data_IF_709063041517
#
_entry.id   IF_709063041517
#
_cell.length_a   1.000
_cell.length_b   1.000
_cell.length_c   1.000
_cell.angle_alpha   90.00
_cell.angle_beta   90.00
_cell.angle_gamma   90.00
#
_symmetry.space_group_name_H-M   'P 1'
#
loop_
_entity.id
_entity.type
_entity.pdbx_description
1 polymer ?
#
# COMPACT_ATOMS: atom_id res chain seq x y z
N UNK A 1 14.09 -3.86 10.84
CA UNK A 1 12.69 -4.77 11.00
C UNK A 1 12.50 -5.79 10.22
N UNK A 2 12.39 -7.10 10.36
CA UNK A 2 11.81 -8.09 10.13
C UNK A 2 10.36 -8.56 9.94
N UNK A 3 9.74 -8.92 9.42
CA UNK A 3 8.32 -9.21 9.50
C UNK A 3 8.78 -11.16 8.20
N UNK A 4 7.40 -11.38 8.77
CA UNK A 4 7.35 -12.66 7.88
C UNK A 4 5.63 -12.87 8.15
N UNK A 5 5.64 -13.75 7.10
CA UNK A 5 4.15 -14.13 6.65
C UNK A 5 3.84 -15.59 6.80
N UNK A 6 3.21 -16.13 7.57
CA UNK A 6 3.19 -17.90 7.57
C UNK A 6 1.73 -18.01 7.21
N UNK A 7 1.35 -19.41 5.81
CA UNK A 7 0.23 -19.66 5.73
C UNK A 7 0.62 -21.04 5.63
N UNK A 8 -0.56 -21.68 5.95
CA UNK A 8 -0.96 -23.40 6.49
C UNK A 8 -1.98 -23.46 5.40
N UNK A 9 -1.30 -24.19 4.35
CA UNK A 9 -2.74 -24.60 2.96
C UNK A 9 -2.50 -25.90 2.96
N UNK A 10 -3.25 -26.67 1.86
CA UNK A 10 -3.37 -28.03 1.52
C UNK A 10 -1.86 -28.50 1.07
N UNK A 11 -1.03 -27.64 0.64
CA UNK A 11 0.11 -28.13 -0.03
C UNK A 11 0.95 -27.89 1.12
N UNK A 12 1.56 -27.69 2.61
CA UNK A 12 2.05 -27.49 3.18
C UNK A 12 1.96 -26.26 4.11
N UNK A 13 3.35 -26.25 5.01
CA UNK A 13 3.75 -24.80 5.66
C UNK A 13 4.47 -23.89 4.54
N UNK A 14 3.53 -22.61 4.18
CA UNK A 14 4.68 -21.70 3.77
C UNK A 14 5.12 -20.83 4.39
N UNK A 15 6.25 -20.00 4.48
CA UNK A 15 7.18 -18.81 5.29
C UNK A 15 7.27 -17.92 4.44
N UNK A 16 6.78 -16.93 4.39
CA UNK A 16 7.09 -15.44 3.17
C UNK A 16 8.15 -14.30 4.09
N UNK A 17 9.17 -13.84 3.71
CA UNK A 17 9.41 -12.50 3.99
C UNK A 17 8.23 -11.54 3.43
N UNK A 18 7.63 -10.71 4.70
CA UNK A 18 7.07 -9.46 4.54
C UNK A 18 7.69 -8.11 4.90
N UNK A 19 8.15 -8.27 3.14
CA UNK A 19 8.86 -6.82 3.23
C UNK A 19 7.58 -5.48 3.42
N UNK A 20 6.68 -5.38 2.72
CA UNK A 20 5.36 -4.45 3.00
C UNK A 20 5.02 -4.10 4.41
N UNK A 21 5.00 -5.48 4.91
CA UNK A 21 4.98 -5.36 6.90
C UNK A 21 3.47 -5.22 7.31
N UNK A 22 2.50 -5.61 5.92
CA UNK A 22 1.03 -5.59 5.93
C UNK A 22 0.32 -7.05 5.77
N UNK A 23 -0.45 -7.55 6.21
CA UNK A 23 -1.46 -8.87 5.85
C UNK A 23 -2.68 -8.49 6.17
N UNK A 24 -3.81 -8.89 5.24
CA UNK A 24 -5.11 -9.08 5.12
C UNK A 24 -5.94 -10.60 5.54
N UNK A 25 -6.39 -11.02 4.04
CA UNK A 25 -7.18 -12.43 4.08
C UNK A 25 -6.63 -12.81 2.98
N UNK A 26 -7.68 -13.21 2.04
CA UNK A 26 -7.29 -13.97 0.82
C UNK A 26 -7.23 -13.29 -0.39
N UNK A 27 -6.38 -13.50 -1.18
CA UNK A 27 -5.79 -14.70 -2.08
C UNK A 27 -4.29 -14.58 -0.94
N UNK A 28 -3.50 -16.25 -1.46
CA UNK A 28 -1.99 -16.44 -0.30
C UNK A 28 -1.42 -15.03 -0.90
N UNK A 29 -0.58 -15.04 0.60
CA UNK A 29 0.43 -14.21 0.62
C UNK A 29 1.19 -13.39 -1.02
N UNK A 30 2.21 -13.84 -1.67
CA UNK A 30 2.80 -14.24 -3.19
C UNK A 30 1.52 -13.14 -4.03
N UNK A 31 0.49 -13.66 -4.12
CA UNK A 31 -0.49 -13.20 -4.99
C UNK A 31 -1.01 -11.36 -4.43
N UNK A 32 -0.98 -11.46 -3.24
CA UNK A 32 -0.99 -9.92 -2.54
C UNK A 32 -0.02 -9.28 -2.49
N UNK A 33 1.33 -9.72 -2.52
CA UNK A 33 2.53 -9.05 -2.70
C UNK A 33 2.30 -8.54 -4.12
N UNK A 34 2.58 -9.55 -5.19
CA UNK A 34 2.52 -9.01 -6.80
C UNK A 34 1.50 -8.22 -7.35
N UNK A 35 0.10 -8.50 -6.45
CA UNK A 35 -0.85 -7.44 -7.18
C UNK A 35 -0.27 -5.40 -6.64
N UNK A 36 0.73 -5.48 -5.56
CA UNK A 36 1.36 -4.23 -5.23
C UNK A 36 2.08 -3.55 -6.82
N UNK A 37 2.19 -4.22 -7.58
CA UNK A 37 2.86 -3.59 -9.27
C UNK A 37 1.66 -3.00 -10.21
N UNK A 38 0.71 -3.20 -9.73
CA UNK A 38 -0.39 -2.56 -10.77
C UNK A 38 -0.52 -1.10 -9.74
N UNK A 39 -0.11 -0.66 -8.60
CA UNK A 39 -0.18 0.33 -8.01
C UNK A 39 1.59 1.08 -7.99
N UNK A 40 2.02 0.47 -8.68
CA UNK A 40 3.66 1.64 -8.15
C UNK A 40 3.78 2.42 -8.69
N UNK A 41 2.67 3.34 -9.08
CA UNK A 41 2.23 4.92 -10.25
C UNK A 41 2.06 5.66 -9.03
N UNK A 42 1.48 5.09 -7.82
CA UNK A 42 0.67 6.04 -6.99
C UNK A 42 2.33 6.72 -6.36
N UNK A 43 1.56 7.93 -5.66
CA UNK A 43 2.54 8.77 -5.32
C UNK A 43 1.55 9.50 -3.79
N UNK A 44 2.28 9.90 -2.85
CA UNK A 44 1.83 10.38 -1.56
C UNK A 44 2.03 12.06 -2.15
N UNK A 45 2.68 12.19 -3.22
CA UNK A 45 2.85 13.89 -3.79
C UNK A 45 2.20 14.13 -4.30
N UNK A 46 1.38 15.14 -4.89
CA UNK A 46 0.91 15.79 -6.09
C UNK A 46 1.82 15.41 -7.00
N UNK A 47 1.05 15.17 -8.54
CA UNK A 47 1.45 14.21 -9.62
C UNK A 47 1.92 15.61 -10.48
N UNK A 48 2.19 16.15 -11.46
CA UNK A 48 2.41 16.84 -13.03
C UNK A 48 1.33 15.91 -13.28
N UNK A 49 1.25 16.84 -14.95
CA UNK A 49 0.44 16.67 -15.88
C UNK A 49 1.53 16.01 -16.73
N UNK A 50 0.81 14.43 -17.06
CA UNK A 50 1.51 13.34 -17.81
C UNK A 50 0.82 13.06 -19.13
N UNK A 51 -0.39 13.85 -19.33
CA UNK A 51 -1.32 13.34 -19.86
C UNK A 51 -0.83 12.95 -21.42
N UNK A 52 -0.81 14.97 -21.64
CA UNK A 52 -0.21 15.42 -23.07
C UNK A 52 0.95 16.65 -22.80
N UNK A 53 1.68 16.93 -23.31
CA UNK A 53 2.60 18.17 -23.05
C UNK A 53 2.04 19.78 -23.28
N UNK A 54 0.77 19.42 -24.14
CA UNK A 54 0.35 20.69 -24.81
C UNK A 54 -1.00 21.18 -24.24
N UNK A 55 -1.21 20.78 -23.23
CA UNK A 55 -2.63 20.36 -22.29
C UNK A 55 -2.36 21.46 -21.42
N UNK A 56 -2.51 22.40 -21.11
CA UNK A 56 -2.21 22.42 -19.52
C UNK A 56 -2.88 22.27 -18.41
N UNK A 57 -3.02 21.59 -17.97
CA UNK A 57 -3.69 20.66 -16.96
C UNK A 57 -3.03 20.72 -15.69
N UNK A 58 -3.76 21.14 -15.00
CA UNK A 58 -3.51 21.62 -13.63
C UNK A 58 -4.26 20.80 -12.21
N UNK A 59 -3.29 20.14 -11.34
CA UNK A 59 -3.53 19.60 -10.18
C UNK A 59 -4.39 20.47 -9.29
N UNK A 60 -5.76 20.08 -9.13
CA UNK A 60 -6.61 21.12 -8.27
C UNK A 60 -7.35 20.77 -6.98
N UNK A 61 -6.96 19.68 -6.35
CA UNK A 61 -6.66 19.11 -4.76
C UNK A 61 -5.41 18.43 -4.60
N UNK A 62 -5.40 18.10 -3.38
CA UNK A 62 -4.44 17.25 -2.92
C UNK A 62 -4.90 15.72 -2.88
N UNK A 63 -3.60 15.22 -2.29
CA UNK A 63 -3.81 13.60 -2.97
C UNK A 63 -4.20 12.73 -4.68
N UNK A 64 -3.78 13.62 -5.27
CA UNK A 64 -4.12 13.49 -6.96
C UNK A 64 -3.19 12.18 -7.08
N UNK A 65 -1.89 12.24 -6.68
CA UNK A 65 -0.96 11.73 -6.74
C UNK A 65 -1.32 10.01 -6.36
N UNK A 66 -2.57 9.73 -5.91
CA UNK A 66 -2.64 8.41 -4.95
C UNK A 66 -3.89 8.26 -5.76
N UNK A 67 -4.55 8.99 -7.01
CA UNK A 67 -5.48 8.27 -7.86
C UNK A 67 -5.24 6.99 -8.42
N UNK A 68 -6.48 5.97 -8.28
CA UNK A 68 -6.19 4.70 -8.64
C UNK A 68 -6.11 4.08 -7.47
N UNK A 69 -5.60 4.24 -6.24
CA UNK A 69 -5.72 3.50 -4.70
C UNK A 69 -7.34 3.54 -4.63
N UNK A 70 -7.32 1.65 -4.71
CA UNK A 70 -8.41 0.88 -4.60
C UNK A 70 -9.36 1.58 -3.18
N UNK A 71 -10.67 1.58 -2.97
CA UNK A 71 -11.49 1.78 -2.20
C UNK A 71 -12.70 1.42 -1.41
N UNK A 72 -12.97 -0.01 -1.58
CA UNK A 72 -13.73 -0.99 -1.31
C UNK A 72 -13.32 -1.83 -0.43
N UNK A 73 -13.50 -2.21 0.78
CA UNK A 73 -13.90 -3.77 1.83
C UNK A 73 -12.76 -5.00 1.12
N UNK A 74 -12.77 -5.30 0.17
CA UNK A 74 -12.06 -6.41 -0.21
C UNK A 74 -11.06 -6.75 0.41
N UNK A 75 -10.30 -7.74 0.68
CA UNK A 75 -8.68 -7.83 1.21
C UNK A 75 -8.17 -7.82 0.22
N UNK A 76 -7.96 -7.96 -0.89
CA UNK A 76 -7.02 -7.37 -2.02
C UNK A 76 -7.01 -5.67 -1.99
N UNK A 77 -8.07 -4.65 -1.83
CA UNK A 77 -7.92 -3.23 -1.49
C UNK A 77 -7.58 -2.88 -0.18
N UNK A 78 -8.16 -3.87 0.33
CA UNK A 78 -7.57 -3.44 2.17
C UNK A 78 -6.00 -3.65 2.59
N UNK A 79 -5.35 -4.68 1.85
CA UNK A 79 -4.26 -4.67 1.53
C UNK A 79 -3.22 -4.13 0.89
N UNK A 80 -3.75 -3.42 -0.50
CA UNK A 80 -3.19 -2.37 -1.45
C UNK A 80 -2.91 -0.86 -0.59
N UNK A 81 -4.26 -0.54 0.39
CA UNK A 81 -4.45 0.58 1.14
C UNK A 81 -3.23 0.73 2.19
N UNK A 82 -3.49 -0.72 3.20
CA UNK A 82 -2.51 -0.91 3.97
C UNK A 82 -1.07 -0.21 3.71
N UNK A 83 -0.42 -1.17 2.65
CA UNK A 83 0.82 -1.03 2.16
C UNK A 83 1.26 -0.01 2.52
N UNK A 84 0.20 1.00 1.11
CA UNK A 84 0.89 2.44 0.56
C UNK A 84 0.82 3.14 1.62
N UNK A 85 -0.24 3.13 2.56
CA UNK A 85 -0.53 3.98 3.64
C UNK A 85 0.55 3.98 4.74
N UNK A 86 1.05 2.71 5.48
CA UNK A 86 2.12 2.35 6.09
C UNK A 86 3.49 2.68 5.17
N UNK A 87 3.89 2.44 4.21
CA UNK A 87 4.90 3.40 3.34
C UNK A 87 5.16 4.55 3.43
N UNK A 88 4.26 5.29 3.52
CA UNK A 88 4.11 6.63 3.47
C UNK A 88 3.26 7.67 4.81
N UNK A 89 3.26 7.27 5.51
CA UNK A 89 2.80 7.50 6.97
C UNK A 89 3.92 8.39 7.68
N UNK A 90 3.91 8.99 8.34
CA UNK A 90 4.84 10.18 9.12
C UNK A 90 4.93 9.62 11.10
N UNK A 91 5.97 8.82 11.67
CA UNK A 91 5.82 8.46 12.79
C UNK A 91 7.11 9.66 13.73
N UNK A 92 7.20 10.16 14.76
CA UNK A 92 8.07 10.70 15.61
C UNK A 92 8.49 9.52 16.39
N UNK A 93 9.67 9.74 17.24
CA UNK A 93 10.21 8.72 17.65
C UNK A 93 9.59 8.59 19.00
N UNK A 94 8.61 8.82 19.18
CA UNK A 94 8.02 8.92 20.41
C UNK A 94 7.33 7.78 20.27
N UNK A 95 6.67 6.54 21.84
CA UNK A 95 5.90 5.71 21.78
C UNK A 95 4.33 6.06 21.15
N UNK A 96 4.52 7.66 22.01
CA UNK A 96 2.67 8.23 21.69
C UNK A 96 2.42 8.44 20.37
N UNK A 97 3.34 8.77 19.35
CA UNK A 97 3.15 9.47 18.12
C UNK A 97 3.39 7.71 17.36
N UNK A 98 4.10 6.50 17.63
CA UNK A 98 4.02 5.66 16.91
C UNK A 98 2.53 4.69 17.26
N UNK A 99 2.21 5.18 18.14
CA UNK A 99 0.67 3.97 18.89
C UNK A 99 -0.31 5.40 17.90
N UNK A 100 -0.13 6.58 18.27
CA UNK A 100 -1.02 7.78 16.90
C UNK A 100 -0.73 7.33 15.82
N UNK A 101 0.49 6.84 15.03
CA UNK A 101 0.26 6.67 13.68
C UNK A 101 0.15 5.01 13.45
N UNK A 102 0.03 4.02 14.76
CA UNK A 102 -0.49 2.75 14.25
C UNK A 102 -2.13 2.35 13.89
N UNK A 103 -3.18 3.54 14.53
CA UNK A 103 -4.06 3.23 14.34
C UNK A 103 -5.09 4.89 13.41
#
# INVERSE_FOLDING_TARGET
HECITLESTKDGLHVYDNPAGVLTNNPPFPMQLFALNNYMQLSPKATGNHFAPNLPLNAYSRGMGAMGLPGDLSSQSRFVRAAFVRANSRSGESEAESVSQFF
#
